data_IF_801757787940
#
_entry.id   IF_801757787940
#
_cell.length_a   1.000
_cell.length_b   1.000
_cell.length_c   1.000
_cell.angle_alpha   90.00
_cell.angle_beta   90.00
_cell.angle_gamma   90.00
#
_symmetry.space_group_name_H-M   'P 1'
#
loop_
_entity.id
_entity.type
_entity.pdbx_description
1 polymer ?
#
# COMPACT_ATOMS: atom_id res chain seq x y z
N UNK A 1 -4.76 -32.72 12.13
CA UNK A 1 -3.40 -31.70 12.10
C UNK A 1 -3.17 -30.88 13.16
N UNK A 2 -1.83 -30.57 13.38
CA UNK A 2 -1.51 -29.53 14.18
C UNK A 2 -1.77 -28.63 14.67
N UNK A 3 -2.33 -27.56 15.89
CA UNK A 3 -2.45 -26.53 15.78
C UNK A 3 -0.94 -25.43 15.19
N UNK A 4 -0.20 -25.74 15.14
CA UNK A 4 0.87 -25.08 14.33
C UNK A 4 1.06 -25.14 12.71
N UNK A 5 0.19 -26.23 12.19
CA UNK A 5 0.44 -26.83 11.01
C UNK A 5 -0.60 -25.79 10.43
N UNK A 6 -2.20 -25.19 11.31
CA UNK A 6 -3.31 -24.62 10.80
C UNK A 6 -2.31 -22.74 10.92
N UNK A 7 -1.78 -22.52 11.82
CA UNK A 7 -1.13 -21.23 12.22
C UNK A 7 -0.33 -21.59 11.11
N UNK A 8 0.70 -22.37 10.39
CA UNK A 8 1.27 -21.66 8.72
C UNK A 8 0.83 -21.99 7.94
N UNK A 9 -1.16 -22.80 7.98
CA UNK A 9 -1.91 -22.05 7.08
C UNK A 9 -2.10 -20.99 6.64
N UNK A 10 -2.54 -20.17 7.64
CA UNK A 10 -3.30 -18.67 7.35
C UNK A 10 -2.32 -18.02 7.34
N UNK A 11 -0.99 -18.56 7.42
CA UNK A 11 0.47 -17.51 7.51
C UNK A 11 0.49 -17.21 5.71
N UNK A 12 0.41 -18.46 5.14
CA UNK A 12 0.89 -19.19 3.79
C UNK A 12 -0.29 -18.35 2.92
N UNK A 13 -1.77 -18.41 3.63
CA UNK A 13 -2.78 -17.44 2.81
C UNK A 13 -2.75 -15.89 2.79
N UNK A 14 -2.09 -15.78 4.20
CA UNK A 14 -2.24 -14.13 3.99
C UNK A 14 -1.47 -13.79 3.22
N UNK A 15 -0.06 -14.10 2.93
CA UNK A 15 1.04 -13.90 1.91
C UNK A 15 0.59 -13.98 0.74
N UNK A 16 -0.12 -15.31 0.28
CA UNK A 16 -1.02 -14.84 -0.98
C UNK A 16 -2.06 -13.92 -1.26
N UNK A 17 -2.55 -13.38 0.08
CA UNK A 17 -3.67 -12.51 -0.49
C UNK A 17 -3.22 -11.37 -0.37
N UNK A 18 -1.91 -11.07 0.11
CA UNK A 18 -1.18 -9.96 0.20
C UNK A 18 -0.58 -9.85 -1.33
N UNK A 19 0.04 -10.78 -1.80
CA UNK A 19 0.22 -10.70 -3.26
C UNK A 19 -0.51 -10.03 -4.25
N UNK A 20 -1.82 -10.89 -4.34
CA UNK A 20 -2.60 -10.13 -4.76
C UNK A 20 -2.94 -8.62 -4.56
N UNK A 21 -3.31 -8.53 -3.37
CA UNK A 21 -4.36 -6.99 -3.35
C UNK A 21 -3.22 -5.78 -3.31
N UNK A 22 -1.71 -6.18 -3.12
CA UNK A 22 -0.69 -5.10 -3.56
C UNK A 22 -0.66 -5.36 -5.33
N UNK A 23 -0.86 -6.25 -5.62
CA UNK A 23 -0.99 -5.96 -7.13
C UNK A 23 -2.02 -5.01 -7.90
N UNK A 24 -3.17 -5.20 -7.01
CA UNK A 24 -4.26 -4.55 -7.32
C UNK A 24 -3.98 -2.88 -6.97
N UNK A 25 -3.71 -2.60 -5.55
CA UNK A 25 -2.86 -1.39 -5.42
C UNK A 25 -2.23 -0.85 -6.16
N UNK A 26 -0.90 -1.04 -6.55
CA UNK A 26 -0.03 -0.85 -7.78
C UNK A 26 -1.09 -0.60 -8.98
N UNK A 27 -1.77 -1.22 -9.53
CA UNK A 27 -2.60 -0.57 -10.77
C UNK A 27 -3.29 0.57 -9.94
N UNK A 28 -4.03 0.26 -9.25
CA UNK A 28 -5.06 1.26 -8.81
C UNK A 28 -4.41 2.47 -8.31
N UNK A 29 -3.50 2.52 -7.80
CA UNK A 29 -2.18 3.82 -7.45
C UNK A 29 -1.51 4.39 -8.77
N UNK A 30 -1.28 3.27 -9.72
CA UNK A 30 -1.16 4.00 -10.80
C UNK A 30 -2.31 4.92 -11.98
N UNK A 31 -3.65 3.86 -11.89
CA UNK A 31 -4.51 4.94 -12.24
C UNK A 31 -4.82 6.04 -11.69
N UNK A 32 -4.65 6.25 -10.12
CA UNK A 32 -5.27 7.90 -9.65
C UNK A 32 -3.90 8.65 -9.98
N UNK A 33 -2.92 7.95 -10.18
CA UNK A 33 -1.56 9.27 -10.94
C UNK A 33 -2.17 9.88 -12.31
N UNK A 34 -2.65 9.38 -13.15
CA UNK A 34 -3.41 9.62 -14.63
C UNK A 34 -4.83 9.97 -14.21
N UNK A 35 -5.46 10.13 -13.29
CA UNK A 35 -6.55 10.91 -13.32
C UNK A 35 -6.12 12.36 -12.34
N UNK A 36 -5.29 11.87 -11.34
CA UNK A 36 -4.85 13.37 -10.96
C UNK A 36 -4.48 14.02 -11.65
N UNK A 37 -3.81 13.75 -12.96
CA UNK A 37 -3.21 14.73 -14.30
C UNK A 37 -4.30 15.05 -15.06
N UNK A 38 -5.51 14.26 -14.94
CA UNK A 38 -6.51 14.62 -16.27
C UNK A 38 -7.58 15.69 -14.92
N UNK A 39 -7.14 15.71 -14.32
CA UNK A 39 -8.13 16.30 -13.06
C UNK A 39 -9.53 15.55 -12.96
N UNK A 40 -9.62 14.63 -12.81
CA UNK A 40 -11.13 13.75 -12.79
C UNK A 40 -11.20 13.37 -11.61
N UNK A 41 -11.88 14.28 -10.79
CA UNK A 41 -12.38 14.31 -9.38
C UNK A 41 -13.27 13.49 -9.54
N UNK A 42 -14.13 13.17 -10.49
CA UNK A 42 -15.16 11.76 -10.01
C UNK A 42 -14.42 10.27 -9.81
N UNK A 43 -13.48 9.98 -11.09
CA UNK A 43 -12.81 8.69 -11.40
C UNK A 43 -11.92 9.10 -10.20
N UNK A 44 -10.92 9.93 -9.66
CA UNK A 44 -10.35 10.20 -8.29
C UNK A 44 -11.12 9.42 -7.20
N UNK A 45 -12.78 9.80 -7.01
CA UNK A 45 -13.42 9.39 -5.66
C UNK A 45 -13.44 7.87 -5.95
N UNK A 46 -13.53 7.30 -7.23
CA UNK A 46 -13.92 5.49 -7.37
C UNK A 46 -13.30 4.84 -7.13
N UNK A 47 -11.61 5.18 -7.58
CA UNK A 47 -10.79 4.69 -7.20
C UNK A 47 -9.87 4.73 -5.70
N UNK A 48 -10.36 6.03 -5.34
CA UNK A 48 -10.04 5.83 -3.53
C UNK A 48 -11.21 5.43 -2.87
N UNK A 49 -12.29 4.64 -3.13
CA UNK A 49 -12.86 3.90 -3.11
C UNK A 49 -12.82 2.44 -3.09
N UNK A 50 -12.16 1.95 -4.02
CA UNK A 50 -11.88 1.14 -4.07
C UNK A 50 -10.33 0.63 -3.64
N UNK A 51 -9.24 1.84 -3.38
CA UNK A 51 -8.37 1.57 -2.54
C UNK A 51 -8.33 1.21 -0.92
N UNK A 52 -9.26 1.80 -0.60
CA UNK A 52 -9.75 2.08 1.18
C UNK A 52 -9.84 0.57 1.63
N UNK A 53 -10.58 -0.18 1.29
CA UNK A 53 -10.52 -1.85 1.02
C UNK A 53 -9.33 -2.61 1.23
N UNK A 54 -8.98 -2.27 0.15
CA UNK A 54 -7.40 -3.08 0.12
C UNK A 54 -6.20 -2.98 1.55
N UNK A 55 -6.37 -1.49 1.29
CA UNK A 55 -5.57 -1.53 2.71
C UNK A 55 -6.20 -1.44 4.14
N UNK A 56 -7.30 -1.66 4.35
CA UNK A 56 -7.60 -2.34 5.46
C UNK A 56 -7.38 -3.82 5.40
N UNK A 57 -7.80 -4.72 4.30
CA UNK A 57 -7.52 -5.76 4.44
C UNK A 57 -5.74 -6.08 4.47
N UNK A 58 -4.77 -5.23 4.02
CA UNK A 58 -3.27 -5.57 4.31
C UNK A 58 -3.50 -5.50 5.36
N UNK A 59 -3.74 -4.25 6.42
CA UNK A 59 -3.64 -3.95 7.75
C UNK A 59 -4.07 -4.87 8.57
N UNK A 60 -5.15 -5.78 8.06
CA UNK A 60 -5.79 -7.03 8.70
C UNK A 60 -5.16 -7.78 9.03
N UNK A 61 -4.38 -8.39 7.91
CA UNK A 61 -3.21 -9.69 7.55
C UNK A 61 -1.83 -8.96 8.53
N UNK A 62 -1.52 -7.99 7.96
CA UNK A 62 -0.41 -7.52 9.03
C UNK A 62 -0.24 -7.89 10.17
N UNK A 63 -1.56 -7.41 11.04
CA UNK A 63 -1.96 -7.84 12.45
C UNK A 63 -2.21 -8.70 13.07
N UNK A 64 -2.98 -9.97 12.05
CA UNK A 64 -2.93 -11.45 12.32
C UNK A 64 -1.00 -12.02 12.29
N UNK A 65 -0.61 -11.60 11.04
CA UNK A 65 0.88 -12.30 11.05
C UNK A 65 1.80 -11.93 12.63
N UNK A 66 1.51 -10.54 13.02
CA UNK A 66 2.07 -9.82 14.23
C UNK A 66 1.73 -10.68 15.15
N UNK A 67 0.31 -11.24 15.23
CA UNK A 67 0.15 -12.12 16.53
C UNK A 67 0.94 -13.93 16.33
N UNK A 68 0.29 -13.91 15.28
CA UNK A 68 1.33 -15.39 15.00
C UNK A 68 2.78 -15.26 15.16
N UNK A 69 3.73 -13.98 14.81
CA UNK A 69 5.15 -14.24 15.50
C UNK A 69 5.17 -13.65 16.62
N UNK A 70 4.13 -13.57 17.84
CA UNK A 70 4.22 -13.14 19.25
C UNK A 70 4.25 -14.69 19.45
N UNK A 71 3.01 -15.78 19.02
CA UNK A 71 2.97 -17.03 19.43
C UNK A 71 4.15 -17.90 19.05
N UNK A 72 5.01 -17.59 18.48
CA UNK A 72 6.56 -17.79 17.82
C UNK A 72 7.71 -17.17 18.72
N UNK A 73 7.32 -16.36 19.45
CA UNK A 73 8.19 -15.61 19.92
C UNK A 73 9.23 -14.87 18.97
N UNK A 74 9.10 -14.75 18.31
CA UNK A 74 9.82 -14.07 16.70
C UNK A 74 9.61 -12.23 16.95
N UNK A 75 8.57 -12.00 18.31
CA UNK A 75 8.28 -10.04 17.86
C UNK A 75 9.87 -9.55 18.01
N UNK A 76 10.03 -8.45 17.34
CA UNK A 76 11.25 -7.34 17.34
C UNK A 76 12.16 -8.28 16.64
N UNK A 77 12.42 -9.46 15.93
CA UNK A 77 13.14 -9.96 14.92
C UNK A 77 13.05 -8.90 13.70
N UNK A 78 14.57 -8.69 13.23
CA UNK A 78 14.58 -7.76 12.00
C UNK A 78 14.28 -8.94 10.81
N UNK A 79 14.27 -10.58 10.85
CA UNK A 79 14.34 -11.43 10.10
C UNK A 79 12.93 -12.33 10.25
N UNK A 80 11.98 -11.70 11.30
CA UNK A 80 11.14 -12.45 11.68
C UNK A 80 10.04 -13.79 10.81
N UNK A 81 10.06 -12.78 9.75
CA UNK A 81 9.41 -13.64 8.71
C UNK A 81 10.04 -14.83 7.71
N UNK A 82 11.42 -14.25 7.64
CA UNK A 82 12.28 -15.67 7.12
C UNK A 82 12.42 -16.82 8.30
N UNK A 83 12.73 -16.47 9.31
CA UNK A 83 12.68 -17.32 10.36
C UNK A 83 11.68 -18.34 10.54
N UNK A 84 10.56 -17.31 10.34
CA UNK A 84 8.86 -18.11 10.35
C UNK A 84 8.91 -18.94 9.35
N UNK A 85 9.50 -18.89 7.87
CA UNK A 85 9.06 -19.21 6.16
C UNK A 85 10.37 -20.72 6.74
N UNK A 86 11.47 -20.47 7.85
CA UNK A 86 12.33 -21.25 7.61
C UNK A 86 11.76 -22.77 8.52
N UNK A 87 10.68 -22.55 8.96
CA UNK A 87 9.91 -23.83 9.87
C UNK A 87 8.72 -24.35 9.10
N UNK A 88 8.93 -23.81 7.42
CA UNK A 88 7.83 -24.58 6.42
C UNK A 88 8.61 -25.85 5.74
N UNK A 89 8.00 -26.66 5.32
CA UNK A 89 8.14 -27.95 4.36
C UNK A 89 9.42 -26.97 3.24
N UNK A 90 10.63 -27.59 2.66
CA UNK A 90 10.83 -27.40 1.87
C UNK A 90 10.53 -26.84 0.69
N UNK A 91 9.17 -27.34 -0.15
CA UNK A 91 8.57 -27.21 -1.60
C UNK A 91 8.00 -25.87 -1.11
N UNK A 92 6.86 -25.59 0.43
CA UNK A 92 6.07 -24.68 0.47
C UNK A 92 7.26 -23.49 0.95
N UNK A 93 8.26 -24.00 1.59
CA UNK A 93 9.35 -22.56 2.02
C UNK A 93 9.71 -22.02 1.01
N UNK A 94 10.13 -22.47 -0.44
CA UNK A 94 10.23 -21.90 -1.67
C UNK A 94 9.03 -20.58 -2.03
N UNK A 95 7.91 -21.42 -2.13
CA UNK A 95 6.71 -20.99 -2.38
C UNK A 95 6.58 -19.60 -1.86
N UNK A 96 6.37 -19.89 -0.23
CA UNK A 96 5.96 -18.54 0.82
C UNK A 96 7.01 -17.91 0.81
N UNK A 97 8.34 -18.07 0.67
CA UNK A 97 9.71 -17.24 0.70
C UNK A 97 9.77 -15.94 -0.82
N UNK A 98 9.07 -16.49 -2.00
CA UNK A 98 9.48 -15.99 -2.96
C UNK A 98 7.92 -14.98 -3.35
N UNK A 99 7.08 -15.41 -2.32
CA UNK A 99 5.99 -14.56 -2.48
C UNK A 99 5.85 -13.67 -1.56
N UNK A 100 6.57 -13.65 -0.46
CA UNK A 100 7.01 -12.92 0.53
C UNK A 100 8.18 -11.58 0.07
N UNK A 101 8.69 -11.88 -0.46
CA UNK A 101 9.75 -11.22 -1.48
C UNK A 101 8.86 -9.98 -2.61
N UNK A 102 7.60 -10.53 -2.99
CA UNK A 102 7.57 -10.17 -4.01
C UNK A 102 6.08 -8.91 -3.22
N UNK A 103 5.66 -9.17 -1.39
CA UNK A 103 4.90 -8.57 -0.89
C UNK A 103 5.83 -7.52 -0.81
N UNK A 104 6.87 -7.37 0.00
CA UNK A 104 7.98 -6.46 0.24
C UNK A 104 8.19 -5.85 -1.02
N UNK A 105 8.46 -6.02 -2.12
CA UNK A 105 9.13 -5.23 -3.22
C UNK A 105 7.83 -4.31 -3.43
N UNK A 106 6.18 -4.96 -3.62
CA UNK A 106 5.12 -4.24 -4.05
C UNK A 106 4.89 -3.18 -3.00
N UNK A 107 5.06 -3.77 -1.59
CA UNK A 107 4.77 -1.98 -0.68
C UNK A 107 6.03 -1.00 -0.64
N UNK A 108 7.23 -1.09 -1.24
CA UNK A 108 8.11 -0.25 -1.89
C UNK A 108 7.73 0.13 -2.31
N UNK A 109 7.24 -0.74 -3.48
CA UNK A 109 6.13 0.24 -4.69
C UNK A 109 5.47 1.20 -4.38
N UNK A 110 4.62 0.75 -3.52
CA UNK A 110 3.31 1.35 -3.29
C UNK A 110 3.55 3.02 -2.84
N UNK A 111 4.55 2.74 -1.76
CA UNK A 111 5.34 4.32 -0.83
C UNK A 111 5.83 4.93 -2.02
N UNK A 112 6.09 4.22 -3.14
CA UNK A 112 7.06 5.32 -4.15
C UNK A 112 5.72 6.12 -5.06
N UNK A 113 4.78 5.14 -4.96
CA UNK A 113 3.41 5.83 -6.31
C UNK A 113 2.83 6.64 -5.40
N UNK A 114 2.51 6.34 -3.55
CA UNK A 114 2.03 7.54 -3.32
C UNK A 114 2.61 8.66 -2.70
N UNK A 115 3.87 8.67 -2.41
CA UNK A 115 4.68 9.97 -2.54
C UNK A 115 4.52 10.83 -3.91
N UNK A 116 4.51 10.19 -5.50
CA UNK A 116 4.89 10.69 -6.42
C UNK A 116 3.39 10.98 -6.54
N UNK A 117 2.03 10.81 -6.35
CA UNK A 117 0.41 11.07 -6.07
C UNK A 117 0.31 12.41 -5.29
N UNK A 118 1.11 12.19 -4.55
CA UNK A 118 1.22 13.40 -3.50
C UNK A 118 1.67 15.03 -3.25
N UNK A 119 3.06 14.12 -4.32
CA UNK A 119 3.68 15.74 -5.38
C UNK A 119 2.28 16.23 -6.27
N UNK A 120 2.34 15.43 -7.30
CA UNK A 120 0.72 16.30 -8.01
C UNK A 120 -0.57 16.74 -7.54
N UNK A 121 -0.94 16.37 -5.98
CA UNK A 121 -1.64 16.88 -5.14
C UNK A 121 -1.08 18.36 -4.79
N UNK A 122 -0.17 18.25 -3.90
CA UNK A 122 0.65 19.67 -3.57
C UNK A 122 0.38 20.68 -4.67
N UNK A 123 1.23 20.39 -5.91
CA UNK A 123 0.96 20.85 -6.79
C UNK A 123 -0.14 21.68 -7.42
N UNK A 124 -1.08 20.99 -7.58
CA UNK A 124 -2.37 21.44 -8.04
C UNK A 124 -3.33 22.13 -6.28
N UNK A 125 -2.79 22.03 -5.32
CA UNK A 125 -2.98 23.19 -4.14
C UNK A 125 -2.47 24.02 -4.20
N UNK A 126 -1.17 24.53 -4.54
CA UNK A 126 -0.30 25.37 -4.87
C UNK A 126 -1.01 26.47 -5.65
N UNK A 127 -1.11 26.09 -6.84
CA UNK A 127 -1.59 26.75 -8.20
C UNK A 127 -3.40 27.49 -7.45
N UNK A 128 -3.90 26.31 -7.11
CA UNK A 128 -5.55 26.61 -6.70
C UNK A 128 -5.33 27.77 -5.57
N UNK A 129 -4.45 27.80 -4.33
CA UNK A 129 -4.12 28.47 -3.68
C UNK A 129 -3.69 29.79 -4.28
N UNK A 130 -2.74 30.04 -5.17
CA UNK A 130 -2.13 31.11 -6.35
C UNK A 130 -2.93 32.07 -6.80
N UNK A 131 -4.01 31.01 -7.30
CA UNK A 131 -5.65 31.91 -8.14
C UNK A 131 -6.28 32.39 -7.15
N UNK A 132 -6.28 32.14 -5.78
CA UNK A 132 -7.19 32.55 -4.84
C UNK A 132 -6.67 33.93 -3.65
N UNK A 133 -5.04 33.72 -3.86
CA UNK A 133 -4.79 34.72 -3.80
C UNK A 133 -5.55 36.22 -4.14
N UNK A 134 -6.26 36.99 -2.87
CA UNK A 134 -7.08 38.40 -3.01
C UNK A 134 -5.42 39.32 -3.47
N UNK A 135 -4.41 38.98 -3.58
CA UNK A 135 -3.45 39.81 -3.92
C UNK A 135 -3.15 39.74 -5.40
N UNK A 136 -3.89 38.82 -5.87
CA UNK A 136 -3.86 38.88 -7.42
C UNK A 136 -4.61 39.47 -8.42
N UNK A 137 -5.37 40.31 -7.56
CA UNK A 137 -6.21 41.07 -8.47
C UNK A 137 -5.70 42.27 -8.36
N UNK A 138 -4.23 42.77 -7.66
CA UNK A 138 -3.75 44.10 -7.91
C UNK A 138 -3.15 43.80 -9.43
N UNK A 139 -2.62 42.80 -10.07
CA UNK A 139 -2.92 42.54 -11.33
C UNK A 139 -3.25 43.01 -12.61
N UNK A 140 -4.57 43.16 -12.28
CA UNK A 140 -5.76 43.25 -13.05
C UNK A 140 -6.32 45.18 -12.78
N UNK A 141 -5.60 45.66 -11.49
CA UNK A 141 -5.75 46.59 -11.47
C UNK A 141 -5.51 47.78 -12.29
N UNK A 142 -6.56 48.57 -12.78
CA UNK A 142 -6.11 49.56 -13.73
C UNK A 142 -5.37 50.83 -12.95
N UNK A 143 -3.98 51.34 -13.13
CA UNK A 143 -3.18 51.95 -12.31
C UNK A 143 -3.89 53.15 -12.31
N UNK A 144 -4.43 53.76 -11.27
CA UNK A 144 -4.66 55.43 -11.10
C UNK A 144 -3.55 55.84 -10.21
#
# INVERSE_FOLDING_TARGET
>A
MSQRDQLFGIIEQDVFDDVRDFGLLNEHMNRLYSLLLARDTVEINVVNECILPLLDAVRGRARRRSKVMGAFQLRGEPQAMDTLIGYFAPDRRTRIQTAWLNVVSSAERCLLLNERNGKVLATQSEIVQGLLDPHAGDLYAPGY
#
